data_IF_586536662661
#
_entry.id   IF_586536662661
#
_cell.length_a   1.000
_cell.length_b   1.000
_cell.length_c   1.000
_cell.angle_alpha   90.00
_cell.angle_beta   90.00
_cell.angle_gamma   90.00
#
_symmetry.space_group_name_H-M   'P 1'
#
loop_
_entity.id
_entity.type
_entity.pdbx_description
1 polymer ?
#
# COMPACT_ATOMS: atom_id res chain seq x y z
N UNK A 1 -9.26 -4.24 -18.40
CA UNK A 1 -8.18 -2.94 -17.73
C UNK A 1 -9.12 -3.29 -16.23
N UNK A 2 -8.53 -3.23 -15.37
CA UNK A 2 -9.14 -3.21 -13.72
C UNK A 2 -10.02 -2.55 -13.80
N UNK A 3 -11.29 -2.99 -12.97
CA UNK A 3 -12.20 -1.42 -13.21
C UNK A 3 -11.66 -0.85 -11.45
N UNK A 4 -11.50 -0.04 -11.56
CA UNK A 4 -11.35 0.93 -10.05
C UNK A 4 -12.29 1.87 -9.84
N UNK A 5 -13.20 2.24 -10.65
CA UNK A 5 -14.27 3.24 -10.54
C UNK A 5 -15.08 3.40 -8.80
N UNK A 6 -15.15 2.37 -8.46
CA UNK A 6 -15.57 2.34 -6.18
C UNK A 6 -14.46 2.84 -5.55
N UNK A 7 -12.99 2.66 -6.10
CA UNK A 7 -12.06 3.17 -5.26
C UNK A 7 -12.15 4.84 -5.59
N UNK A 8 -12.07 5.22 -6.55
CA UNK A 8 -11.95 6.48 -7.53
C UNK A 8 -12.94 7.24 -6.71
N UNK A 9 -14.52 6.58 -6.16
CA UNK A 9 -15.47 7.26 -5.32
C UNK A 9 -15.05 7.08 -4.29
N UNK A 10 -14.87 6.38 -3.49
CA UNK A 10 -14.39 5.91 -1.95
C UNK A 10 -12.98 7.26 -1.88
N UNK A 11 -12.38 7.65 -2.57
CA UNK A 11 -10.90 8.66 -2.30
C UNK A 11 -11.77 9.86 -2.79
N UNK A 12 -11.63 10.77 -2.22
CA UNK A 12 -12.26 12.28 -2.21
C UNK A 12 -11.48 12.92 -2.85
N UNK A 13 -10.16 12.48 -3.46
CA UNK A 13 -9.44 13.12 -4.54
C UNK A 13 -8.67 12.66 -4.99
N UNK A 14 -8.28 12.44 -6.34
CA UNK A 14 -7.21 11.78 -7.50
C UNK A 14 -5.56 12.62 -6.82
N UNK A 15 -4.38 11.50 -7.24
CA UNK A 15 -3.41 11.93 -7.03
C UNK A 15 -3.09 12.68 -8.26
N UNK A 16 -1.96 13.65 -7.64
CA UNK A 16 -2.05 14.73 -8.86
C UNK A 16 -1.10 14.31 -10.16
N UNK A 17 -1.00 15.13 -11.43
CA UNK A 17 -0.28 14.73 -12.28
C UNK A 17 0.96 15.01 -11.66
N UNK A 18 1.28 15.73 -11.33
CA UNK A 18 3.10 16.37 -10.50
C UNK A 18 3.64 14.79 -9.63
N UNK A 19 3.08 13.95 -9.11
CA UNK A 19 3.18 12.89 -8.12
C UNK A 19 3.58 11.76 -9.15
N UNK A 20 2.93 12.07 -10.17
CA UNK A 20 3.35 10.83 -11.45
C UNK A 20 4.71 11.17 -11.86
N UNK A 21 4.41 12.21 -12.53
CA UNK A 21 6.05 13.20 -12.97
C UNK A 21 7.44 12.93 -12.24
N UNK A 22 6.91 13.33 -10.79
CA UNK A 22 8.31 12.73 -9.50
C UNK A 22 8.40 11.50 -9.77
N UNK A 23 7.41 10.86 -9.88
CA UNK A 23 7.84 9.06 -9.52
C UNK A 23 8.48 8.72 -11.23
N UNK A 24 8.03 9.64 -11.75
CA UNK A 24 8.95 8.66 -13.07
C UNK A 24 10.39 9.49 -13.17
N UNK A 25 10.27 10.59 -13.01
CA UNK A 25 12.11 10.99 -12.40
C UNK A 25 12.89 10.26 -11.85
N UNK A 26 12.55 9.41 -11.09
CA UNK A 26 13.11 8.46 -9.99
C UNK A 26 12.61 7.26 -9.92
N UNK A 27 12.64 5.94 -10.48
CA UNK A 27 12.21 4.94 -10.67
C UNK A 27 12.77 4.21 -9.55
N UNK A 28 13.74 4.05 -9.11
CA UNK A 28 14.74 3.61 -8.46
C UNK A 28 13.62 3.78 -6.93
N UNK A 29 13.56 5.09 -6.42
CA UNK A 29 13.16 5.85 -5.56
C UNK A 29 11.31 5.30 -5.09
N UNK A 30 10.73 5.18 -6.63
CA UNK A 30 9.65 4.54 -6.43
C UNK A 30 9.30 3.43 -5.94
N UNK A 31 10.34 2.55 -6.02
CA UNK A 31 10.27 1.12 -6.34
C UNK A 31 11.32 0.70 -4.85
N UNK A 32 11.74 1.73 -4.36
CA UNK A 32 12.12 1.56 -2.71
C UNK A 32 11.00 2.16 -2.06
N UNK A 33 10.22 3.01 -2.25
CA UNK A 33 9.11 3.53 -1.53
C UNK A 33 8.47 2.17 -1.15
N UNK A 34 7.75 1.84 -2.50
CA UNK A 34 7.23 0.67 -2.30
C UNK A 34 7.34 -0.22 -1.83
N UNK A 35 8.65 -0.72 -1.88
CA UNK A 35 9.28 -1.97 -0.85
C UNK A 35 9.03 -1.80 0.58
N UNK A 36 9.15 -0.15 0.84
CA UNK A 36 8.88 0.38 2.74
C UNK A 36 7.06 0.47 2.82
N UNK A 37 6.54 0.81 1.44
CA UNK A 37 5.03 0.18 2.07
C UNK A 37 4.32 -0.75 1.95
N UNK A 38 5.32 -2.15 1.67
CA UNK A 38 4.59 -3.13 1.76
C UNK A 38 4.95 -3.62 2.77
N UNK A 39 6.26 -3.35 3.14
CA UNK A 39 6.79 -3.84 5.15
C UNK A 39 5.87 -3.05 6.10
N UNK A 40 5.63 -1.41 6.40
CA UNK A 40 4.52 -0.88 6.57
C UNK A 40 3.12 -1.62 7.02
N UNK A 41 2.60 -1.95 5.61
CA UNK A 41 1.63 -2.54 6.02
C UNK A 41 1.46 -4.28 6.23
N UNK A 42 2.24 -4.45 6.44
CA UNK A 42 2.39 -6.24 6.97
C UNK A 42 2.80 -6.18 8.52
N UNK A 43 3.60 -4.93 9.04
CA UNK A 43 4.06 -4.56 10.32
C UNK A 43 2.82 -3.82 11.04
N UNK A 44 1.84 -3.65 10.20
CA UNK A 44 0.32 -2.51 11.05
C UNK A 44 -0.23 -4.02 11.33
N UNK A 45 -0.43 -4.74 10.30
CA UNK A 45 -1.41 -6.24 10.32
C UNK A 45 -0.90 -6.99 11.98
N UNK A 46 0.41 -7.31 11.49
CA UNK A 46 0.95 -7.68 13.01
C UNK A 46 0.93 -7.30 14.27
N UNK A 47 0.87 -6.01 14.10
CA UNK A 47 0.53 -5.07 15.65
C UNK A 47 -0.67 -5.31 15.83
N UNK A 48 -1.93 -5.36 14.85
CA UNK A 48 -3.06 -5.71 15.46
C UNK A 48 -3.37 -6.86 15.92
N UNK A 49 -3.09 -7.93 15.67
CA UNK A 49 -3.08 -9.49 15.93
C UNK A 49 -2.49 -9.46 17.41
N UNK A 50 -1.46 -8.65 17.60
CA UNK A 50 -0.38 -8.64 19.21
C UNK A 50 -1.47 -7.91 20.20
N UNK A 51 -2.57 -6.64 19.19
CA UNK A 51 -3.56 -6.06 20.54
C UNK A 51 -4.32 -6.36 20.65
N UNK A 52 -5.01 -7.34 19.71
CA UNK A 52 -6.96 -7.58 20.02
C UNK A 52 -6.70 -8.85 19.87
N UNK A 53 -6.12 -9.93 20.97
CA UNK A 53 -5.83 -11.13 21.21
C UNK A 53 -7.45 -11.97 21.33
N UNK A 54 -8.47 -11.30 21.42
CA UNK A 54 -10.02 -11.78 22.35
C UNK A 54 -10.51 -11.79 20.81
N UNK A 55 -10.40 -10.86 19.28
CA UNK A 55 -11.00 -11.03 18.02
C UNK A 55 -10.44 -11.96 17.38
N UNK A 56 -10.41 -12.78 17.34
CA UNK A 56 -9.90 -13.94 16.31
C UNK A 56 -10.41 -13.93 14.85
N UNK A 57 -11.71 -12.95 14.54
CA UNK A 57 -11.82 -12.62 13.15
C UNK A 57 -10.71 -11.64 12.70
N UNK A 58 -10.17 -10.62 13.42
CA UNK A 58 -9.82 -9.41 13.13
C UNK A 58 -8.19 -10.39 12.76
N UNK A 59 -8.08 -11.26 13.48
CA UNK A 59 -6.33 -12.02 13.81
C UNK A 59 -6.29 -13.00 12.64
N UNK A 60 -7.12 -13.72 12.45
CA UNK A 60 -6.89 -14.26 11.12
C UNK A 60 -7.42 -13.18 10.04
N UNK A 61 -7.83 -12.80 9.69
CA UNK A 61 -7.98 -11.25 8.69
C UNK A 61 -6.36 -10.53 8.40
N UNK A 62 -6.00 -10.03 9.65
CA UNK A 62 -4.70 -9.89 9.65
C UNK A 62 -3.32 -10.52 9.50
N UNK A 63 -3.91 -11.64 9.63
CA UNK A 63 -2.94 -12.68 9.02
C UNK A 63 -2.59 -12.99 8.00
N UNK A 64 -3.76 -13.28 7.12
CA UNK A 64 -3.85 -13.13 5.86
C UNK A 64 -3.13 -11.86 5.02
N UNK A 65 -3.55 -10.82 5.49
CA UNK A 65 -2.97 -9.38 5.06
C UNK A 65 -1.53 -9.48 5.22
N UNK A 66 -1.20 -9.52 6.30
CA UNK A 66 0.47 -9.21 6.85
C UNK A 66 1.60 -10.78 5.35
N UNK A 67 0.84 -11.46 5.57
CA UNK A 67 1.14 -12.78 4.29
C UNK A 67 1.52 -12.24 2.62
N UNK A 68 0.21 -11.68 2.63
CA UNK A 68 -0.03 -11.35 1.16
C UNK A 68 1.13 -9.75 1.09
N UNK A 69 1.47 -8.68 1.78
CA UNK A 69 2.08 -7.77 1.86
C UNK A 69 3.43 -8.09 1.75
N UNK A 70 3.79 -9.08 2.36
CA UNK A 70 5.11 -9.55 2.57
C UNK A 70 5.38 -10.38 1.24
N UNK A 71 4.52 -11.06 0.54
CA UNK A 71 4.81 -11.32 -0.36
C UNK A 71 5.17 -10.63 -1.89
N UNK A 72 3.83 -9.27 -1.73
CA UNK A 72 4.37 -8.70 -2.76
C UNK A 72 5.57 -7.44 -2.32
N UNK A 73 5.81 -7.14 -0.84
CA UNK A 73 7.50 -7.26 -0.42
C UNK A 73 8.83 -7.93 -1.34
N UNK A 74 8.74 -9.42 -1.23
CA UNK A 74 9.20 -10.33 -2.06
C UNK A 74 9.56 -10.25 -3.27
N UNK A 75 8.63 -9.50 -3.81
CA UNK A 75 8.51 -9.71 -5.45
C UNK A 75 8.70 -8.02 -5.78
N UNK A 76 8.76 -6.81 -4.95
CA UNK A 76 9.88 -5.99 -5.42
C UNK A 76 11.10 -5.98 -4.98
N UNK A 77 11.45 -6.72 -4.03
CA UNK A 77 12.79 -7.45 -4.01
C UNK A 77 13.48 -7.87 -5.08
N UNK A 78 12.81 -8.85 -5.29
CA UNK A 78 13.10 -9.38 -6.90
C UNK A 78 13.30 -8.37 -7.85
N UNK A 79 12.40 -7.71 -8.07
CA UNK A 79 12.43 -6.48 -9.36
C UNK A 79 13.76 -5.75 -9.09
N UNK A 80 14.14 -5.40 -7.53
CA UNK A 80 15.08 -4.21 -7.38
C UNK A 80 16.65 -5.37 -7.13
N UNK A 81 16.38 -6.46 -7.32
CA UNK A 81 17.59 -7.64 -7.60
C UNK A 81 17.89 -7.37 -8.99
N UNK A 82 16.91 -7.49 -10.16
CA UNK A 82 17.08 -7.97 -11.65
C UNK A 82 17.51 -6.70 -11.88
N UNK A 83 17.04 -5.43 -11.08
CA UNK A 83 16.93 -4.18 -11.95
C UNK A 83 18.56 -3.45 -11.45
N UNK A 84 19.42 -4.14 -10.57
CA UNK A 84 20.85 -3.74 -9.77
C UNK A 84 20.22 -2.43 -9.11
N UNK A 85 19.12 -2.17 -8.30
CA UNK A 85 18.85 -1.16 -7.08
C UNK A 85 19.18 -1.29 -6.09
N UNK A 86 20.22 -0.80 -5.65
CA UNK A 86 20.62 -0.60 -4.20
C UNK A 86 19.37 -0.60 -3.52
N UNK A 87 18.80 -1.13 -2.44
CA UNK A 87 18.25 -0.73 -1.26
C UNK A 87 18.99 0.31 -0.28
N UNK A 88 18.26 1.27 -0.41
CA UNK A 88 18.72 2.58 0.57
C UNK A 88 17.67 2.74 1.77
N UNK A 89 17.84 3.48 3.10
CA UNK A 89 17.25 3.91 3.74
C UNK A 89 16.94 4.72 3.35
N UNK A 90 15.77 5.06 2.89
CA UNK A 90 15.36 6.34 2.55
C UNK A 90 13.48 7.16 4.04
N UNK A 91 13.34 8.43 3.46
CA UNK A 91 12.40 9.02 4.73
C UNK A 91 10.55 8.26 4.09
N UNK A 92 10.25 8.16 5.62
CA UNK A 92 9.01 7.63 5.39
C UNK A 92 7.84 8.84 4.65
N UNK A 93 7.35 8.25 3.22
CA UNK A 93 6.21 9.06 2.63
C UNK A 93 5.40 9.79 3.42
N UNK A 94 5.02 10.65 3.58
CA UNK A 94 4.37 12.05 4.33
C UNK A 94 2.72 11.41 4.59
N UNK A 95 2.02 10.74 3.56
CA UNK A 95 1.14 10.75 3.61
C UNK A 95 0.29 9.67 4.71
N UNK A 96 0.65 9.16 4.62
CA UNK A 96 -0.36 7.91 5.16
C UNK A 96 0.54 8.37 6.96
N UNK A 97 1.68 8.99 7.53
CA UNK A 97 1.72 9.70 8.42
C UNK A 97 0.68 10.76 8.86
N UNK A 98 0.47 11.83 7.80
CA UNK A 98 -0.53 12.43 8.23
C UNK A 98 -1.81 12.09 8.35
N UNK A 99 -2.38 10.99 7.82
CA UNK A 99 -3.76 10.74 7.82
C UNK A 99 -4.09 9.78 8.79
N UNK A 100 -3.05 9.12 9.59
CA UNK A 100 -2.52 8.79 11.11
C UNK A 100 -2.81 9.73 12.12
N UNK A 101 -2.44 10.90 12.27
CA UNK A 101 -2.66 11.89 13.20
C UNK A 101 -4.04 12.50 13.18
N UNK A 102 -5.00 11.80 12.73
CA UNK A 102 -6.27 11.98 13.25
C UNK A 102 -6.87 11.25 14.14
N UNK A 103 -6.15 9.98 13.51
CA UNK A 103 -6.62 8.77 14.72
C UNK A 103 -6.63 8.99 16.06
N UNK A 104 -7.96 8.55 16.18
CA UNK A 104 -8.19 8.61 17.90
C UNK A 104 -7.19 7.84 18.67
N UNK A 105 -7.25 7.75 20.09
CA UNK A 105 -5.96 6.76 20.87
C UNK A 105 -6.28 6.41 21.64
N UNK A 106 -8.37 6.21 21.92
CA UNK A 106 -9.30 5.39 22.86
C UNK A 106 -10.29 4.52 21.99
N UNK A 107 -10.13 3.17 22.85
CA UNK A 107 -10.85 2.43 22.21
C UNK A 107 -12.14 2.31 22.53
N UNK A 108 -13.75 2.19 21.54
CA UNK A 108 -13.16 1.15 20.63
C UNK A 108 -12.55 2.10 18.84
N UNK A 109 -12.70 3.43 18.93
CA UNK A 109 -12.82 4.28 17.82
C UNK A 109 -10.99 4.47 17.50
N UNK A 110 -9.72 3.92 18.24
CA UNK A 110 -8.67 3.74 18.12
C UNK A 110 -8.49 2.37 16.70
N UNK A 111 -9.04 1.65 17.07
CA UNK A 111 -9.10 0.06 15.87
C UNK A 111 -10.01 0.85 14.72
N UNK A 112 -11.53 1.12 15.17
CA UNK A 112 -11.93 1.71 13.71
C UNK A 112 -11.27 2.68 12.73
N UNK A 113 -10.79 3.56 13.61
CA UNK A 113 -9.61 4.35 12.71
C UNK A 113 -8.59 3.57 12.10
N UNK A 114 -8.09 3.32 12.72
CA UNK A 114 -6.85 2.28 12.06
C UNK A 114 -7.40 1.85 11.43
N UNK A 115 -8.58 0.76 10.91
CA UNK A 115 -8.40 0.02 9.75
C UNK A 115 -9.03 0.91 8.87
N UNK A 116 -10.01 2.02 9.08
CA UNK A 116 -10.21 3.19 7.90
C UNK A 116 -9.14 4.02 7.39
N UNK A 117 -7.77 4.31 7.83
CA UNK A 117 -6.28 4.28 7.58
C UNK A 117 -6.13 3.20 6.46
N UNK A 118 -6.11 2.38 7.03
CA UNK A 118 -5.54 1.18 6.20
C UNK A 118 -6.43 0.99 4.79
N UNK A 119 -7.55 1.12 4.39
CA UNK A 119 -8.50 1.21 3.76
C UNK A 119 -8.40 1.99 2.77
N UNK A 120 -8.30 3.13 3.41
CA UNK A 120 -7.73 4.94 2.41
C UNK A 120 -6.54 4.55 1.81
N UNK A 121 -4.99 4.20 2.79
CA UNK A 121 -4.14 3.78 2.61
C UNK A 121 -4.29 2.66 0.89
N UNK A 122 -4.60 1.39 0.66
CA UNK A 122 -4.64 0.82 0.48
C UNK A 122 -5.63 0.89 -1.22
N UNK A 123 -6.31 1.64 -0.79
CA UNK A 123 -7.45 2.43 -2.02
C UNK A 123 -6.58 3.57 -3.29
N UNK A 124 -5.36 4.41 -1.82
CA UNK A 124 -5.05 5.29 -2.61
C UNK A 124 -3.98 4.27 -3.64
N UNK A 125 -3.09 3.42 -2.79
CA UNK A 125 -2.21 2.84 -3.86
C UNK A 125 -2.34 2.02 -4.82
N UNK A 126 -3.79 1.47 -4.70
CA UNK A 126 -4.27 0.62 -6.20
C UNK A 126 -4.45 1.85 -7.26
N UNK A 127 -5.00 3.12 -6.49
CA UNK A 127 -5.42 4.22 -7.68
C UNK A 127 -4.20 5.05 -8.27
N UNK A 128 -2.78 5.07 -7.24
CA UNK A 128 -1.58 4.96 -8.09
C UNK A 128 -1.25 4.20 -9.13
N UNK A 129 -1.45 3.44 -8.56
CA UNK A 129 -0.77 1.62 -9.68
C UNK A 129 -1.58 2.09 -10.76
N UNK A 130 -2.88 2.39 -10.98
CA UNK A 130 -2.95 2.70 -12.17
C UNK A 130 -3.17 3.83 -12.95
N UNK A 131 -2.49 5.24 -12.39
CA UNK A 131 -2.25 5.81 -12.95
C UNK A 131 -0.99 5.91 -13.30
N UNK A 132 -0.13 5.05 -12.76
CA UNK A 132 1.58 4.95 -13.28
C UNK A 132 1.64 4.27 -14.16
N UNK A 133 1.49 2.97 -14.22
CA UNK A 133 1.70 1.93 -15.02
C UNK A 133 1.30 2.15 -16.92
N UNK A 134 0.40 3.17 -17.30
CA UNK A 134 0.76 3.13 -18.45
C UNK A 134 2.10 4.03 -19.06
N UNK A 135 2.59 4.60 -17.88
CA UNK A 135 3.80 5.16 -18.03
C UNK A 135 5.37 4.52 -17.75
N UNK A 136 5.27 3.49 -16.82
CA UNK A 136 6.17 2.50 -16.95
C UNK A 136 6.54 1.86 -18.24
N UNK A 137 8.01 0.87 -17.89
CA UNK A 137 8.51 -0.28 -19.05
C UNK A 137 7.46 -1.43 -19.15
N UNK A 138 7.77 -2.56 -19.58
CA UNK A 138 6.52 -3.48 -19.42
C UNK A 138 6.81 -4.22 -18.09
N UNK A 139 7.58 -4.52 -17.87
CA UNK A 139 8.22 -5.37 -16.47
C UNK A 139 7.00 -4.62 -15.41
N UNK A 140 7.38 -3.39 -15.11
CA UNK A 140 6.99 -2.26 -14.17
C UNK A 140 5.24 -2.35 -14.28
N UNK A 141 5.08 -2.02 -15.53
CA UNK A 141 3.32 -1.48 -16.46
C UNK A 141 3.32 -2.96 -15.42
N UNK A 142 3.51 -4.35 -15.98
CA UNK A 142 2.93 -5.51 -16.15
C UNK A 142 2.76 -6.26 -14.80
N UNK A 143 3.73 -5.61 -13.54
CA UNK A 143 3.94 -5.87 -12.18
C UNK A 143 2.85 -4.83 -11.46
N UNK A 144 2.78 -3.69 -12.02
CA UNK A 144 2.01 -2.70 -10.90
C UNK A 144 0.34 -2.90 -11.14
N UNK A 145 0.21 -3.14 -12.40
CA UNK A 145 -1.22 -3.91 -12.89
C UNK A 145 -1.50 -5.10 -12.20
N UNK A 146 -0.78 -6.10 -12.13
CA UNK A 146 -0.95 -7.65 -11.41
C UNK A 146 -1.22 -7.07 -9.79
N UNK A 147 -0.97 -5.76 -9.13
CA UNK A 147 -0.24 -5.91 -8.19
C UNK A 147 -2.43 -5.47 -7.51
N UNK A 148 -2.36 -4.28 -8.91
CA UNK A 148 -3.58 -3.45 -8.80
C UNK A 148 -4.92 -4.64 -8.54
N UNK A 149 -5.02 -5.60 -9.51
CA UNK A 149 -5.83 -7.09 -9.32
C UNK A 149 -6.05 -7.85 -8.35
N UNK A 150 -4.76 -7.55 -7.25
CA UNK A 150 -4.79 -8.04 -5.89
C UNK A 150 -5.23 -7.11 -5.15
N UNK A 151 -4.91 -6.32 -4.38
CA UNK A 151 -5.14 -5.02 -4.19
C UNK A 151 -6.86 -4.41 -3.69
N UNK A 152 -6.92 -4.68 -5.37
CA UNK A 152 -8.48 -3.72 -5.52
C UNK A 152 -9.71 -4.73 -4.81
N UNK A 153 -9.18 -6.09 -4.23
CA UNK A 153 -10.25 -6.54 -3.07
C UNK A 153 -10.00 -5.91 -1.55
N UNK A 154 -8.80 -6.05 -1.22
CA UNK A 154 -8.73 -5.51 0.26
C UNK A 154 -9.18 -4.15 0.93
N UNK A 155 -9.25 -3.69 0.16
CA UNK A 155 -10.17 -2.35 0.70
C UNK A 155 -11.61 -2.92 1.32
N UNK A 156 -12.16 -3.56 0.79
CA UNK A 156 -13.70 -3.80 0.77
C UNK A 156 -13.35 -4.92 2.64
N UNK A 157 -12.14 -5.69 2.08
CA UNK A 157 -12.08 -7.32 3.29
C UNK A 157 -11.69 -6.12 5.03
#
# INVERSE_FOLDING_TARGET
>A
MTDISHIKQFLNCETPDLWVENALADIDMLIIDHANCEKKAASTAMNLIYRYVDNFELMNKMSKLAREELRHFEQVIAIMKRRNIKYTQIEAARYAGAIRKSASREEPWKLIDTLIIGAIIEARSCERFAKIAPHLDDELSAFYLSLLKSESRHYEE
#
